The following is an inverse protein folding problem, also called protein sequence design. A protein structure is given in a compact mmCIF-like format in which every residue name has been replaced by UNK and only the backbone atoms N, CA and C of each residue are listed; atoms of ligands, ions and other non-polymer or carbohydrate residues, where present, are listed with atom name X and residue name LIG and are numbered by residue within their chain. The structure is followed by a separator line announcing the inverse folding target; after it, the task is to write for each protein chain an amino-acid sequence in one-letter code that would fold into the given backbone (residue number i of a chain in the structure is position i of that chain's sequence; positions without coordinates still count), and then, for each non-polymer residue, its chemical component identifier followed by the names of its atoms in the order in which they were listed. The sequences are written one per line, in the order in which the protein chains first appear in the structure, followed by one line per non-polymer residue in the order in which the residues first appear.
data_IF_615340201433
#
_entry.id   IF_615340201433
#
_cell.length_a   1.000
_cell.length_b   1.000
_cell.length_c   1.000
_cell.angle_alpha   90.00
_cell.angle_beta   90.00
_cell.angle_gamma   90.00
#
_symmetry.space_group_name_H-M   'P 1'
#
loop_
_entity.id
_entity.type
_entity.pdbx_description
1 polymer ?
#
# COMPACT_ATOMS: atom_id res chain seq x y z
N UNK A 1 -6.80 17.34 -24.97
CA UNK A 1 -5.91 18.07 -23.61
C UNK A 1 -5.86 16.42 -23.13
N UNK A 2 -4.55 16.25 -23.70
CA UNK A 2 -4.06 14.58 -23.63
C UNK A 2 -3.25 15.48 -22.21
N UNK A 3 -3.93 14.55 -20.87
CA UNK A 3 -2.50 14.73 -19.71
C UNK A 3 -1.52 14.10 -20.24
N UNK A 4 -0.32 14.96 -19.83
CA UNK A 4 0.92 14.03 -20.38
C UNK A 4 0.89 12.65 -19.67
N UNK A 5 1.33 11.30 -19.96
CA UNK A 5 1.38 9.77 -19.37
C UNK A 5 2.64 10.82 -18.13
N UNK A 6 2.10 10.97 -16.82
CA UNK A 6 2.89 11.03 -15.64
C UNK A 6 3.54 9.86 -15.04
N UNK A 7 4.40 10.01 -14.98
CA UNK A 7 5.23 8.70 -13.98
C UNK A 7 4.31 8.41 -12.84
N UNK A 8 3.85 7.62 -12.39
CA UNK A 8 3.97 7.43 -11.43
C UNK A 8 4.19 6.03 -10.61
N UNK A 9 4.71 6.33 -9.04
CA UNK A 9 5.02 5.30 -7.58
C UNK A 9 4.50 4.01 -8.22
N UNK A 10 5.00 3.09 -8.34
CA UNK A 10 4.45 1.76 -7.77
C UNK A 10 4.88 0.62 -6.76
N UNK A 11 4.51 -0.21 -6.22
CA UNK A 11 4.83 -1.48 -5.23
C UNK A 11 4.93 -2.62 -6.63
N UNK A 12 5.90 -3.01 -7.31
CA UNK A 12 6.57 -3.90 -7.73
C UNK A 12 6.51 -5.81 -7.05
N UNK A 13 5.36 -6.66 -7.07
CA UNK A 13 5.38 -7.65 -6.46
C UNK A 13 7.05 -8.21 -6.81
N UNK A 14 8.04 -8.37 -6.19
CA UNK A 14 9.12 -9.11 -6.09
C UNK A 14 8.74 -10.45 -6.83
N UNK A 15 9.24 -11.17 -8.30
CA UNK A 15 8.60 -12.70 -8.44
C UNK A 15 7.72 -12.60 -9.48
N UNK A 16 6.86 -11.23 -9.73
CA UNK A 16 5.74 -11.21 -10.22
C UNK A 16 5.92 -10.03 -11.44
N UNK A 17 5.45 -10.13 -12.08
CA UNK A 17 5.21 -9.47 -13.58
C UNK A 17 3.75 -8.22 -13.41
N UNK A 18 2.49 -9.20 -12.73
CA UNK A 18 1.27 -9.17 -12.57
C UNK A 18 1.14 -7.95 -10.89
N UNK A 19 -0.06 -7.88 -10.48
CA UNK A 19 -0.57 -7.25 -9.43
C UNK A 19 0.32 -5.53 -9.32
N UNK A 20 0.77 -4.73 -9.66
CA UNK A 20 1.43 -3.80 -8.93
C UNK A 20 0.47 -2.76 -8.31
N UNK A 21 0.89 -2.32 -7.10
CA UNK A 21 -0.27 -1.53 -6.09
C UNK A 21 0.78 -0.08 -6.32
N UNK A 22 -0.19 0.37 -6.96
CA UNK A 22 -0.62 1.73 -7.68
C UNK A 22 -0.37 3.24 -6.21
N UNK A 23 0.78 4.17 -6.02
CA UNK A 23 0.78 5.02 -5.11
C UNK A 23 0.89 6.31 -6.25
N UNK A 24 -0.75 6.72 -5.70
CA UNK A 24 -1.38 7.28 -6.05
C UNK A 24 -1.05 9.33 -5.69
N UNK A 25 -0.44 10.09 -6.47
CA UNK A 25 -0.05 11.17 -5.81
C UNK A 25 -0.78 12.09 -5.19
N UNK A 26 -1.11 12.71 -3.85
CA UNK A 26 -1.56 13.19 -2.99
C UNK A 26 -2.44 12.28 -1.96
N UNK A 27 -2.50 10.77 -2.12
CA UNK A 27 -3.66 10.16 -1.59
C UNK A 27 -2.44 9.32 -0.63
N UNK A 28 -3.05 8.77 0.53
CA UNK A 28 -3.11 8.26 1.50
C UNK A 28 -3.09 6.54 0.84
N UNK A 29 -2.79 5.64 0.81
CA UNK A 29 -2.69 4.23 0.22
C UNK A 29 -2.18 3.05 1.50
N UNK A 30 -3.17 2.49 1.77
CA UNK A 30 -2.83 1.28 2.99
C UNK A 30 -3.35 0.64 2.40
N UNK A 31 -2.20 -0.79 2.79
CA UNK A 31 -2.28 -1.65 2.67
C UNK A 31 -2.55 -2.83 3.90
N UNK A 32 -3.17 -3.58 3.81
CA UNK A 32 -3.45 -4.52 4.95
C UNK A 32 -4.08 -5.69 4.35
N UNK A 33 -4.86 -6.99 5.37
CA UNK A 33 -6.01 -7.91 4.61
C UNK A 33 -7.68 -7.37 5.07
N UNK A 34 -7.56 -6.31 5.75
CA UNK A 34 -8.99 -5.82 6.27
C UNK A 34 -9.61 -4.87 5.25
N UNK A 35 -11.07 -5.03 5.19
CA UNK A 35 -11.79 -4.56 3.63
C UNK A 35 -11.60 -2.83 4.13
N UNK A 36 -11.29 -2.04 5.06
CA UNK A 36 -10.84 -0.66 4.38
C UNK A 36 -9.76 -0.37 3.88
N UNK A 37 -8.40 -1.37 3.62
CA UNK A 37 -7.68 -0.90 3.08
C UNK A 37 -7.54 -0.61 1.60
N UNK A 38 -6.87 0.38 1.25
CA UNK A 38 -6.52 0.60 0.02
C UNK A 38 -6.43 -0.63 -1.02
N UNK A 39 -5.24 -1.57 -0.59
CA UNK A 39 -4.82 -2.55 -1.23
C UNK A 39 -5.10 -3.89 -0.47
N UNK A 40 -5.75 -4.42 -0.41
CA UNK A 40 -6.22 -6.26 0.23
C UNK A 40 -5.48 -7.01 -0.11
N UNK A 41 -4.50 -7.13 0.94
CA UNK A 41 -3.50 -8.44 0.52
C UNK A 41 -3.73 -9.93 1.12
N UNK A 42 -4.19 -10.95 0.46
CA UNK A 42 -4.95 -12.08 1.74
C UNK A 42 -3.64 -13.08 0.87
N UNK A 43 -3.32 -13.32 1.69
CA UNK A 43 -2.55 -14.76 1.66
C UNK A 43 -3.14 -16.17 2.00
N UNK A 44 -3.63 -17.47 0.88
CA UNK A 44 -3.99 -17.99 1.16
C UNK A 44 -3.28 -19.08 1.93
N UNK A 45 -1.97 -19.12 2.42
CA UNK A 45 -0.81 -20.30 3.13
C UNK A 45 -1.17 -19.85 4.30
N UNK A 46 -0.67 -18.11 4.29
CA UNK A 46 -0.67 -17.49 5.66
C UNK A 46 -1.60 -16.10 6.44
N UNK A 47 -2.77 -16.58 6.55
CA UNK A 47 -3.60 -15.18 6.18
C UNK A 47 -3.58 -14.46 7.16
N UNK A 48 -2.64 -14.90 8.31
CA UNK A 48 -2.61 -14.33 9.75
C UNK A 48 -1.22 -12.96 9.49
N UNK A 49 -0.47 -13.64 8.83
CA UNK A 49 1.13 -13.19 8.35
C UNK A 49 0.72 -10.95 8.06
N UNK A 50 -0.15 -10.50 7.60
CA UNK A 50 -0.58 -9.54 7.19
C UNK A 50 -2.01 -9.11 8.33
N UNK A 51 -1.19 -7.79 8.84
CA UNK A 51 -2.42 -6.86 9.56
C UNK A 51 -3.60 -6.88 9.24
N UNK A 52 -5.02 -6.50 9.76
CA UNK A 52 -5.79 -5.89 8.64
C UNK A 52 -5.62 -4.30 7.96
N UNK A 53 -4.84 -3.54 8.78
CA UNK A 53 -4.03 -2.11 8.75
C UNK A 53 -2.60 -2.64 9.15
N UNK A 54 -1.37 -2.63 7.61
CA UNK A 54 -0.53 -3.16 8.26
C UNK A 54 0.49 -2.19 7.70
N UNK A 55 0.42 -1.44 6.84
CA UNK A 55 1.02 -0.19 6.51
C UNK A 55 0.12 0.76 5.91
N UNK A 56 0.78 2.42 5.69
CA UNK A 56 0.38 3.03 4.75
C UNK A 56 1.41 3.75 4.47
N UNK A 57 1.11 4.12 2.94
CA UNK A 57 2.27 4.65 1.74
C UNK A 57 1.13 6.28 1.74
N UNK A 58 2.46 7.31 2.33
CA UNK A 58 1.85 8.48 2.00
C UNK A 58 3.16 9.59 1.41
N UNK A 59 2.71 10.50 0.90
CA UNK A 59 3.70 11.79 0.36
C UNK A 59 3.61 12.29 1.93
N UNK A 60 4.62 13.17 2.29
CA UNK A 60 5.12 13.93 3.16
C UNK A 60 5.09 15.41 2.54
N UNK A 61 5.08 16.54 3.07
CA UNK A 61 4.89 17.91 2.55
C UNK A 61 6.03 18.78 2.12
N UNK A 62 6.99 17.25 1.73
CA UNK A 62 8.39 17.85 0.62
C UNK A 62 7.56 16.90 -0.84
N UNK A 63 6.43 16.23 -0.77
CA UNK A 63 6.52 15.21 -2.53
C UNK A 63 7.34 13.97 -2.08
N UNK A 64 8.13 13.53 -0.82
CA UNK A 64 8.70 12.18 -1.10
C UNK A 64 7.66 11.27 -0.40
N UNK A 65 7.52 10.09 -1.25
CA UNK A 65 6.72 8.91 -0.63
C UNK A 65 7.48 8.16 0.83
N UNK A 66 6.59 8.64 1.71
CA UNK A 66 7.03 7.35 2.84
C UNK A 66 6.28 6.10 2.95
N UNK A 67 6.64 5.24 3.89
CA UNK A 67 6.16 4.07 4.72
C UNK A 67 6.05 3.98 6.20
N UNK A 68 4.72 4.29 6.59
CA UNK A 68 4.13 3.71 8.14
C UNK A 68 3.96 2.17 8.43
N UNK A 69 5.01 1.42 8.94
CA UNK A 69 4.52 0.37 9.61
C UNK A 69 3.28 0.91 10.92
N UNK A 70 1.97 0.07 10.30
CA UNK A 70 0.78 0.15 11.58
C UNK A 70 0.80 -0.99 12.34
N UNK A 71 1.65 -0.47 13.43
CA UNK A 71 2.38 -1.18 14.42
C UNK A 71 0.53 -2.13 14.70
N UNK A 72 1.15 -3.53 15.18
CA UNK A 72 0.07 -4.21 15.98
C UNK A 72 -0.60 -3.59 17.24
N UNK A 73 -1.98 -3.28 17.49
CA UNK A 73 -2.71 -2.59 18.45
C UNK A 73 -2.59 -4.08 19.35
N UNK A 74 -1.49 -4.48 20.16
CA UNK A 74 -1.65 -5.80 20.59
C UNK A 74 -2.92 -5.45 22.03
N UNK A 75 -4.00 -6.24 21.86
CA UNK A 75 -4.99 -6.20 22.92
C UNK A 75 -4.31 -6.23 24.32
N UNK A 76 -4.06 -5.82 25.33
CA UNK A 76 -3.60 -5.34 26.68
C UNK A 76 -4.41 -6.51 26.96
#
# INVERSE_FOLDING_TARGET
MAEGAGSTWCLKRVGMSEEWLLLEDGSEVSIGRGTGATYQLMSKSCPLMISRNHCVFQQNTDGQWTVIDNKVQNPV
#
